data_IF_630230863458
#
_entry.id   IF_630230863458
#
_cell.length_a   1.000
_cell.length_b   1.000
_cell.length_c   1.000
_cell.angle_alpha   90.00
_cell.angle_beta   90.00
_cell.angle_gamma   90.00
#
_symmetry.space_group_name_H-M   'P 1'
#
loop_
_entity.id
_entity.type
_entity.pdbx_description
1 polymer ?
#
# COMPACT_ATOMS: atom_id res chain seq x y z
N UNK A 1 -31.30 17.06 3.13
CA UNK A 1 -29.96 16.58 3.17
C UNK A 1 -29.47 17.60 2.52
N UNK A 2 -28.32 18.00 3.13
CA UNK A 2 -27.44 19.36 2.09
C UNK A 2 -26.55 18.22 1.25
N UNK A 3 -26.68 18.99 -0.37
CA UNK A 3 -25.97 18.03 -1.48
C UNK A 3 -24.81 17.87 -0.61
N UNK A 4 -24.18 16.64 -0.85
CA UNK A 4 -22.94 16.10 -0.52
C UNK A 4 -21.68 16.93 -1.64
N UNK A 5 -20.70 17.31 -0.72
CA UNK A 5 -19.63 18.36 -2.34
C UNK A 5 -19.05 17.51 -2.41
N UNK A 6 -18.73 16.58 -4.02
CA UNK A 6 -17.64 16.08 -4.65
C UNK A 6 -16.38 16.64 -4.44
N UNK A 7 -15.29 16.53 -4.04
CA UNK A 7 -14.15 16.98 -4.03
C UNK A 7 -13.55 16.60 -5.59
N UNK A 8 -13.46 14.91 -6.03
CA UNK A 8 -12.80 14.97 -7.13
C UNK A 8 -13.75 13.46 -7.29
N UNK A 9 -13.38 12.92 -8.88
CA UNK A 9 -13.41 11.50 -9.28
C UNK A 9 -12.17 10.93 -8.77
N UNK A 10 -11.95 9.78 -8.44
CA UNK A 10 -11.40 8.81 -8.83
C UNK A 10 -10.55 8.30 -9.86
N UNK A 11 -8.61 8.63 -10.02
CA UNK A 11 -8.09 8.30 -11.10
C UNK A 11 -8.44 6.84 -11.65
N UNK A 12 -8.14 6.07 -12.48
CA UNK A 12 -8.28 4.89 -13.00
C UNK A 12 -7.57 4.11 -12.34
N UNK A 13 -6.00 4.47 -11.67
CA UNK A 13 -5.64 3.54 -10.88
C UNK A 13 -6.05 3.62 -9.29
N UNK A 14 -6.61 4.30 -8.79
CA UNK A 14 -7.71 4.33 -7.84
C UNK A 14 -8.75 3.51 -7.56
N UNK A 15 -9.54 3.61 -8.52
CA UNK A 15 -10.70 3.10 -9.40
C UNK A 15 -10.34 1.18 -8.73
N UNK A 16 -9.69 0.46 -9.12
CA UNK A 16 -8.96 -0.82 -9.05
C UNK A 16 -9.19 -1.03 -7.30
N UNK A 17 -9.06 -0.29 -6.68
CA UNK A 17 -8.53 0.11 -4.97
C UNK A 17 -10.16 -0.22 -4.89
N UNK A 18 -11.12 0.94 -5.16
CA UNK A 18 -12.19 0.91 -4.71
C UNK A 18 -13.39 -0.08 -5.09
N UNK A 19 -13.12 -0.62 -6.57
CA UNK A 19 -13.52 -2.03 -6.60
C UNK A 19 -13.15 -3.12 -5.72
N UNK A 20 -12.25 -2.94 -5.05
CA UNK A 20 -11.41 -4.25 -3.92
C UNK A 20 -11.58 -4.04 -2.82
N UNK A 21 -12.59 -2.98 -1.99
CA UNK A 21 -12.90 -2.77 -0.72
C UNK A 21 -11.51 -2.17 -0.30
N UNK A 22 -9.86 -2.22 -0.57
CA UNK A 22 -9.12 -2.07 0.05
C UNK A 22 -8.70 -1.29 1.22
N UNK A 23 -8.50 -1.58 2.24
CA UNK A 23 -7.94 -0.78 3.46
C UNK A 23 -6.39 -0.99 3.83
N UNK A 24 -5.34 0.07 4.20
CA UNK A 24 -3.93 -0.34 4.68
C UNK A 24 -4.03 0.16 6.11
N UNK A 25 -3.69 -0.51 6.48
CA UNK A 25 -3.45 -0.26 8.33
C UNK A 25 -2.11 -0.06 8.84
N UNK A 26 -1.70 0.32 9.60
CA UNK A 26 -0.49 0.74 9.84
C UNK A 26 -0.50 1.12 11.37
N UNK A 27 0.13 0.17 12.64
CA UNK A 27 -0.25 0.05 13.39
C UNK A 27 1.42 0.70 14.09
N UNK A 28 1.08 1.23 15.56
CA UNK A 28 2.19 1.65 16.66
C UNK A 28 2.29 0.55 18.20
N UNK A 29 3.22 0.17 18.33
CA UNK A 29 3.16 -0.27 19.54
C UNK A 29 3.94 0.79 20.56
N UNK A 30 2.85 1.04 21.66
CA UNK A 30 3.06 1.97 22.75
C UNK A 30 3.45 1.26 24.12
N UNK A 31 4.58 1.75 24.59
CA UNK A 31 4.91 0.96 25.96
C UNK A 31 4.34 1.83 27.31
N UNK A 32 3.60 1.47 28.21
CA UNK A 32 3.26 2.22 29.23
C UNK A 32 1.57 2.66 29.21
N UNK A 33 0.76 3.27 29.89
CA UNK A 33 -0.34 3.40 30.08
C UNK A 33 -0.32 4.69 28.85
N UNK A 34 -1.71 4.58 28.21
CA UNK A 34 -2.42 5.67 27.36
C UNK A 34 -2.97 6.20 27.72
N UNK A 35 -3.33 7.68 27.43
CA UNK A 35 -4.51 8.30 27.48
C UNK A 35 -5.38 8.59 26.36
N UNK A 36 -6.33 7.38 26.60
CA UNK A 36 -7.51 7.29 25.46
C UNK A 36 -8.12 8.90 25.08
N UNK A 37 -8.17 9.56 25.83
CA UNK A 37 -9.00 10.48 25.83
C UNK A 37 -8.01 11.69 24.76
N UNK A 38 -6.69 11.89 24.94
CA UNK A 38 -5.41 12.58 24.47
C UNK A 38 -5.38 12.16 23.34
N UNK A 39 -5.46 10.44 23.18
CA UNK A 39 -5.50 9.96 21.79
C UNK A 39 -6.69 9.92 20.63
N UNK A 40 -7.89 10.44 21.47
CA UNK A 40 -8.95 10.59 20.47
C UNK A 40 -8.85 12.19 19.98
N UNK A 41 -8.14 12.68 21.03
CA UNK A 41 -8.24 14.69 20.84
C UNK A 41 -7.33 14.66 19.59
N UNK A 42 -6.10 13.76 19.18
CA UNK A 42 -4.90 13.83 18.70
C UNK A 42 -5.47 13.01 16.98
N UNK A 43 -6.64 12.01 17.20
CA UNK A 43 -7.10 11.72 15.91
C UNK A 43 -8.11 12.77 15.39
N UNK A 44 -8.88 13.54 15.88
CA UNK A 44 -9.93 14.51 15.47
C UNK A 44 -8.98 15.72 14.86
N UNK A 45 -7.67 16.18 15.54
CA UNK A 45 -6.99 17.10 14.76
C UNK A 45 -6.41 16.30 13.65
N UNK A 46 -6.09 15.48 13.97
CA UNK A 46 -5.40 14.70 12.27
C UNK A 46 -6.97 14.84 11.20
N UNK A 47 -7.91 14.62 12.07
CA UNK A 47 -9.19 14.93 10.76
C UNK A 47 -9.37 16.40 10.28
N UNK A 48 -9.08 16.60 11.11
CA UNK A 48 -9.51 18.47 10.85
C UNK A 48 -8.04 18.89 9.74
N UNK A 49 -6.69 18.50 10.04
CA UNK A 49 -5.60 18.96 9.03
C UNK A 49 -5.52 18.05 7.68
N UNK A 50 -6.63 17.03 8.02
CA UNK A 50 -6.60 16.22 6.81
C UNK A 50 -8.66 15.97 6.47
N UNK A 51 -9.39 16.56 5.73
CA UNK A 51 -10.62 16.86 5.76
C UNK A 51 -10.55 15.65 4.93
N UNK A 52 -9.93 15.34 3.54
CA UNK A 52 -9.77 13.95 2.70
C UNK A 52 -10.53 13.03 3.63
N UNK A 53 -10.13 12.51 4.81
CA UNK A 53 -10.00 11.09 5.21
C UNK A 53 -10.90 11.10 6.06
N UNK A 54 -12.45 12.14 6.27
CA UNK A 54 -13.16 12.13 6.65
C UNK A 54 -14.29 12.12 6.11
N UNK A 55 -13.87 11.69 4.30
CA UNK A 55 -14.73 11.65 3.22
C UNK A 55 -14.86 10.16 3.07
N UNK A 56 -16.25 10.06 1.95
CA UNK A 56 -16.51 8.46 1.61
C UNK A 56 -16.33 8.58 -0.17
N UNK A 57 -16.91 7.46 -0.52
CA UNK A 57 -17.02 7.14 -1.75
C UNK A 57 -18.43 6.99 -2.36
N UNK A 58 -18.65 7.47 -2.78
CA UNK A 58 -20.16 7.24 -3.82
C UNK A 58 -19.62 7.15 -5.46
N UNK A 59 -20.76 5.63 -5.88
CA UNK A 59 -20.70 5.60 -7.32
C UNK A 59 -21.12 6.74 -8.05
N UNK A 60 -20.52 7.62 -8.77
CA UNK A 60 -21.07 8.55 -9.58
C UNK A 60 -22.30 7.93 -11.00
N UNK A 61 -23.00 8.86 -11.33
CA UNK A 61 -23.74 8.23 -12.30
C UNK A 61 -23.17 7.68 -13.71
N UNK A 62 -22.10 8.20 -13.84
CA UNK A 62 -21.22 7.65 -15.01
C UNK A 62 -20.47 5.91 -14.31
N UNK A 63 -21.27 5.44 -13.19
CA UNK A 63 -20.32 4.07 -12.54
C UNK A 63 -18.73 4.52 -11.78
N UNK A 64 -18.16 5.60 -11.83
CA UNK A 64 -17.30 5.75 -11.44
C UNK A 64 -17.58 6.04 -10.23
N UNK A 65 -16.26 5.83 -9.05
CA UNK A 65 -16.44 6.43 -7.74
C UNK A 65 -15.65 7.67 -8.09
N UNK A 66 -16.11 8.34 -6.95
CA UNK A 66 -16.06 10.10 -6.90
C UNK A 66 -15.79 9.89 -5.04
N UNK A 67 -14.94 10.49 -4.79
CA UNK A 67 -14.76 11.21 -3.49
C UNK A 67 -15.61 12.51 -2.65
N UNK A 68 -16.29 11.80 -1.50
CA UNK A 68 -17.65 13.21 -1.53
C UNK A 68 -17.17 13.30 0.03
N UNK A 69 -17.24 14.80 0.02
CA UNK A 69 -17.10 15.20 1.50
C UNK A 69 -18.37 14.80 2.61
N UNK A 70 -18.43 14.20 3.78
CA UNK A 70 -19.06 14.07 4.53
C UNK A 70 -19.25 15.16 5.17
N UNK A 71 -20.87 15.71 6.02
CA UNK A 71 -21.04 16.74 6.70
C UNK A 71 -21.79 15.62 8.17
N UNK A 72 -21.34 14.24 8.24
CA UNK A 72 -21.74 13.57 9.27
C UNK A 72 -20.11 13.75 9.76
N UNK A 73 -20.36 13.79 11.19
CA UNK A 73 -19.60 13.78 11.85
C UNK A 73 -18.80 12.31 12.26
N UNK A 74 -17.35 12.20 12.06
CA UNK A 74 -16.33 10.97 11.32
C UNK A 74 -16.75 10.40 13.01
N UNK A 75 -16.91 9.21 12.87
CA UNK A 75 -16.62 7.82 13.66
C UNK A 75 -15.64 8.34 14.52
N UNK A 76 -16.04 8.03 15.51
CA UNK A 76 -14.15 7.72 16.60
C UNK A 76 -13.66 7.02 17.07
N UNK A 77 -13.00 6.77 18.04
CA UNK A 77 -11.55 5.61 17.95
C UNK A 77 -12.58 4.46 18.36
N UNK A 78 -12.16 3.58 17.87
CA UNK A 78 -12.68 2.17 18.13
C UNK A 78 -11.66 1.29 19.46
N UNK A 79 -12.27 1.09 20.18
CA UNK A 79 -11.16 0.59 21.77
C UNK A 79 -11.45 -0.38 22.06
N UNK A 80 -10.53 -1.34 22.00
CA UNK A 80 -11.14 -3.06 22.02
C UNK A 80 -9.72 -3.49 23.06
N UNK A 81 -10.94 -3.73 24.52
CA UNK A 81 -9.70 -4.34 25.53
C UNK A 81 -9.10 -5.72 25.21
N UNK A 82 -8.32 -7.22 25.03
CA UNK A 82 -8.35 -7.80 25.18
C UNK A 82 -7.71 -8.42 26.19
N UNK A 83 -8.50 -8.57 27.48
CA UNK A 83 -8.08 -9.25 29.04
C UNK A 83 -7.29 -11.22 28.74
N UNK A 84 -7.94 -11.50 27.52
CA UNK A 84 -7.15 -12.78 27.43
C UNK A 84 -6.14 -12.80 26.10
N UNK A 85 -5.04 -13.79 26.18
CA UNK A 85 -4.08 -13.51 25.27
C UNK A 85 -4.67 -14.27 23.93
N UNK A 86 -5.06 -15.25 24.14
CA UNK A 86 -6.16 -16.28 23.35
C UNK A 86 -7.29 -15.22 22.34
N UNK A 87 -7.35 -14.29 22.84
CA UNK A 87 -8.37 -13.87 22.05
C UNK A 87 -8.17 -12.89 20.92
N UNK A 88 -9.11 -13.19 20.02
CA UNK A 88 -8.29 -12.53 18.63
C UNK A 88 -9.43 -11.11 18.66
N UNK A 89 -9.12 -10.17 18.56
CA UNK A 89 -9.49 -8.72 18.27
C UNK A 89 -10.78 -9.19 17.24
N UNK A 90 -11.81 -8.24 17.25
CA UNK A 90 -13.37 -8.54 16.56
C UNK A 90 -12.83 -7.94 15.34
N UNK A 91 -13.14 -8.42 13.86
CA UNK A 91 -13.17 -8.17 12.94
C UNK A 91 -13.85 -6.54 13.15
N UNK A 92 -13.29 -5.33 12.10
CA UNK A 92 -13.47 -4.27 11.70
C UNK A 92 -14.37 -4.48 10.64
N UNK A 93 -15.31 -3.92 10.81
CA UNK A 93 -16.48 -3.45 9.45
C UNK A 93 -15.74 -2.57 8.55
N UNK A 94 -15.44 -2.52 7.11
CA UNK A 94 -14.88 -1.39 6.68
C UNK A 94 -16.26 -1.46 5.13
N UNK A 95 -16.15 -0.10 5.05
CA UNK A 95 -17.51 0.42 4.37
C UNK A 95 -16.98 1.29 3.75
N UNK A 96 -16.36 1.57 2.66
CA UNK A 96 -15.60 2.57 2.14
C UNK A 96 -17.07 3.64 1.53
N UNK A 97 -18.29 2.85 1.42
CA UNK A 97 -19.36 4.48 1.38
C UNK A 97 -19.72 5.30 2.87
N UNK A 98 -19.54 4.63 3.90
CA UNK A 98 -19.41 5.14 5.16
C UNK A 98 -17.93 6.09 5.75
N UNK A 99 -17.02 5.46 5.46
CA UNK A 99 -15.98 6.59 5.86
C UNK A 99 -14.59 5.39 5.18
N UNK A 100 -13.52 6.85 5.08
CA UNK A 100 -12.54 6.26 4.53
C UNK A 100 -11.39 5.49 5.41
N UNK A 101 -11.42 6.14 6.57
CA UNK A 101 -10.24 6.27 7.64
C UNK A 101 -11.18 5.03 9.25
N UNK A 102 -10.38 5.09 9.77
CA UNK A 102 -10.84 3.94 10.96
C UNK A 102 -9.42 4.02 12.07
N UNK A 103 -9.73 4.21 13.12
CA UNK A 103 -8.77 4.30 14.58
C UNK A 103 -8.81 3.39 15.01
N UNK A 104 -8.34 1.98 15.28
CA UNK A 104 -8.63 1.08 16.72
C UNK A 104 -7.70 1.05 17.18
N UNK A 105 -8.03 1.15 18.56
CA UNK A 105 -6.81 1.26 19.62
C UNK A 105 -7.11 -0.25 20.86
N UNK A 106 -6.18 -0.93 20.22
CA UNK A 106 -6.25 -2.63 20.99
C UNK A 106 -5.37 -2.52 22.42
N UNK A 107 -5.87 -2.94 23.04
CA UNK A 107 -5.14 -2.92 24.92
C UNK A 107 -4.91 -4.19 24.81
N UNK A 108 -3.72 -4.83 25.24
CA UNK A 108 -3.46 -6.02 25.71
C UNK A 108 -2.32 -5.86 27.17
N UNK A 109 -2.76 -6.52 28.02
CA UNK A 109 -1.59 -6.64 28.82
C UNK A 109 -1.15 -4.85 29.56
N UNK A 110 -1.62 -3.82 29.47
CA UNK A 110 -1.50 -2.96 29.46
C UNK A 110 -0.55 -1.92 28.78
N UNK A 111 -0.33 -3.01 27.26
CA UNK A 111 0.00 -2.36 26.22
C UNK A 111 -0.79 -1.71 25.36
N UNK A 112 -0.53 -0.83 24.86
CA UNK A 112 -1.79 -0.38 23.81
C UNK A 112 -1.10 -0.32 22.45
N UNK A 113 -1.91 -0.88 21.38
CA UNK A 113 -1.47 -0.25 20.04
C UNK A 113 -2.50 -0.04 19.28
N UNK A 114 -2.63 1.28 19.39
CA UNK A 114 -2.88 1.96 18.27
C UNK A 114 -2.74 1.49 16.42
N UNK A 115 -3.91 1.38 15.89
CA UNK A 115 -3.59 0.93 14.13
C UNK A 115 -4.90 2.04 13.61
N UNK A 116 -4.11 2.80 12.76
CA UNK A 116 -5.03 3.92 11.73
C UNK A 116 -5.16 2.73 10.25
N UNK A 117 -6.11 2.60 10.25
CA UNK A 117 -6.40 2.25 8.69
C UNK A 117 -7.11 3.16 7.51
N UNK A 118 -6.67 3.15 6.82
CA UNK A 118 -7.11 4.33 5.65
C UNK A 118 -7.49 3.75 4.07
N UNK A 119 -8.93 3.75 3.54
CA UNK A 119 -8.91 3.36 2.44
C UNK A 119 -8.06 3.63 1.21
N UNK A 120 -6.93 2.25 0.66
CA UNK A 120 -5.92 2.56 0.02
C UNK A 120 -5.83 3.65 -1.16
N UNK A 121 -7.46 4.30 -1.84
CA UNK A 121 -6.89 4.87 -2.44
C UNK A 121 -6.52 6.27 -2.27
N UNK A 122 -6.43 6.65 -0.69
CA UNK A 122 -6.20 7.88 -0.48
C UNK A 122 -4.43 7.55 -0.13
N UNK A 123 -4.11 6.49 0.60
CA UNK A 123 -2.99 6.47 0.86
C UNK A 123 -2.38 5.07 0.93
N UNK A 124 -0.99 5.35 0.46
CA UNK A 124 0.59 4.00 -0.03
C UNK A 124 0.97 3.89 1.58
N UNK A 125 1.69 2.88 1.44
CA UNK A 125 2.18 2.49 2.84
C UNK A 125 3.01 4.00 3.53
N UNK A 126 3.95 4.45 2.45
CA UNK A 126 4.85 5.93 2.68
C UNK A 126 4.07 6.37 3.50
N UNK A 127 2.74 6.85 2.65
CA UNK A 127 2.09 7.86 3.14
C UNK A 127 1.61 7.71 4.80
N UNK A 128 0.92 6.39 4.91
CA UNK A 128 0.31 5.56 6.05
C UNK A 128 1.20 6.11 7.31
N UNK A 129 2.74 6.24 7.16
CA UNK A 129 3.45 6.76 8.28
C UNK A 129 3.54 7.76 8.56
N UNK A 130 3.87 8.68 7.43
CA UNK A 130 3.49 10.05 7.25
C UNK A 130 2.49 10.85 8.25
N UNK A 131 0.73 9.60 8.22
CA UNK A 131 -0.02 10.01 9.15
C UNK A 131 0.24 9.49 10.57
N UNK A 132 0.44 8.07 10.67
CA UNK A 132 0.55 7.87 11.65
C UNK A 132 1.71 8.48 12.97
N UNK A 133 2.44 9.38 12.18
CA UNK A 133 3.35 10.20 12.80
C UNK A 133 2.60 10.77 13.55
N UNK A 134 1.89 11.88 12.46
CA UNK A 134 1.53 12.91 12.63
C UNK A 134 0.52 13.10 13.76
N UNK A 135 -0.50 11.99 13.56
CA UNK A 135 -1.37 11.35 15.12
C UNK A 135 -0.26 11.28 16.45
N UNK A 136 0.42 10.43 16.27
CA UNK A 136 1.66 10.65 17.13
C UNK A 136 2.12 11.76 18.15
N UNK A 137 2.30 12.43 17.09
CA UNK A 137 2.90 13.90 17.40
C UNK A 137 2.19 14.77 18.34
N UNK A 138 0.49 14.59 17.30
CA UNK A 138 -0.40 15.26 18.07
C UNK A 138 -0.74 14.66 19.34
N UNK A 139 -0.97 13.67 19.82
CA UNK A 139 -0.89 12.87 20.85
C UNK A 139 0.15 13.16 21.93
N UNK A 140 1.48 12.95 21.53
CA UNK A 140 2.75 13.22 22.52
C UNK A 140 2.67 15.27 23.01
N UNK A 141 2.18 16.01 21.71
CA UNK A 141 2.62 17.39 22.54
C UNK A 141 1.07 17.23 23.33
N UNK A 142 -0.41 16.85 23.44
CA UNK A 142 -1.26 16.32 24.09
C UNK A 142 -0.86 16.13 26.13
N UNK A 143 -0.27 15.23 25.38
CA UNK A 143 0.24 14.60 27.18
C UNK A 143 1.30 15.03 27.48
N UNK A 144 2.37 15.79 27.19
CA UNK A 144 3.39 16.41 27.10
C UNK A 144 3.53 17.82 27.57
N UNK A 145 2.53 18.36 27.31
CA UNK A 145 2.13 19.96 26.99
C UNK A 145 1.26 19.94 27.86
N UNK A 146 0.04 19.19 27.46
CA UNK A 146 -1.58 19.97 27.40
C UNK A 146 -1.80 20.72 26.58
N UNK A 147 -1.45 21.08 25.53
CA UNK A 147 -1.75 21.54 23.86
C UNK A 147 -1.33 21.40 22.82
N UNK A 148 -1.95 21.08 22.02
CA UNK A 148 -1.38 20.91 20.31
C UNK A 148 -0.97 22.28 20.05
N UNK A 149 0.06 21.50 18.32
CA UNK A 149 0.64 23.07 18.15
C UNK A 149 -0.60 23.08 17.05
N UNK A 150 -0.34 24.50 16.19
CA UNK A 150 -1.52 24.80 15.25
C UNK A 150 -1.43 23.95 14.08
N UNK A 151 -2.95 23.19 13.86
CA UNK A 151 -3.11 22.88 12.51
C UNK A 151 -3.03 23.55 11.01
N UNK A 152 -2.48 22.66 10.23
CA UNK A 152 -2.67 23.64 9.17
C UNK A 152 -2.98 22.59 8.48
N UNK A 153 -4.08 23.02 7.65
CA UNK A 153 -5.29 22.23 6.63
C UNK A 153 -4.71 22.09 5.46
N UNK A 154 -4.59 20.53 5.07
CA UNK A 154 -4.12 20.51 3.95
C UNK A 154 -5.07 19.91 2.87
N UNK A 155 -4.70 19.86 1.37
CA UNK A 155 -6.01 19.67 0.39
C UNK A 155 -5.63 18.34 0.58
N UNK A 156 -6.73 17.49 -0.48
CA UNK A 156 -6.61 16.16 -0.95
C UNK A 156 -5.60 16.54 -1.82
N UNK A 157 -4.78 14.88 -1.52
CA UNK A 157 -3.95 14.17 -2.29
C UNK A 157 -4.16 14.39 -3.57
N UNK A 158 -3.19 14.39 -4.42
CA UNK A 158 -3.79 14.24 -5.96
C UNK A 158 -3.52 12.68 -6.72
N UNK A 159 -3.85 11.91 -7.36
CA UNK A 159 -3.46 10.62 -8.07
C UNK A 159 -2.37 10.99 -9.04
N UNK A 160 -1.87 10.00 -9.14
CA UNK A 160 -0.64 9.64 -9.47
C UNK A 160 -0.64 9.71 -11.07
N UNK A 161 -1.78 9.92 -11.48
CA UNK A 161 -2.07 10.50 -12.83
C UNK A 161 -2.28 11.75 -13.03
N UNK A 162 -2.00 12.44 -12.34
CA UNK A 162 -1.96 13.92 -12.29
C UNK A 162 -0.28 14.44 -12.08
N UNK A 163 -0.40 13.93 -11.44
CA UNK A 163 1.21 13.86 -10.81
C UNK A 163 2.19 13.32 -11.93
N UNK A 164 2.08 12.57 -12.77
CA UNK A 164 2.86 12.49 -13.91
C UNK A 164 2.27 13.00 -15.41
N UNK A 165 1.58 13.21 -15.21
CA UNK A 165 1.01 14.42 -16.12
C UNK A 165 1.67 15.84 -16.05
N UNK A 166 1.76 16.45 -14.74
CA UNK A 166 2.46 17.70 -14.49
C UNK A 166 3.81 17.63 -14.63
N UNK A 167 4.33 16.61 -14.87
CA UNK A 167 5.87 16.67 -15.31
C UNK A 167 6.01 15.81 -16.49
N UNK A 168 4.88 15.60 -17.68
CA UNK A 168 5.45 15.71 -18.96
C UNK A 168 5.36 14.41 -19.11
N UNK A 169 5.01 13.05 -18.52
CA UNK A 169 5.17 11.59 -18.21
C UNK A 169 3.84 10.69 -18.67
N UNK A 170 4.17 10.53 -20.28
CA UNK A 170 2.51 10.24 -20.64
C UNK A 170 2.65 8.30 -20.90
N UNK A 171 1.95 7.74 -21.43
CA UNK A 171 1.50 6.76 -21.32
C UNK A 171 2.35 6.32 -22.65
N UNK A 172 3.20 5.00 -22.47
CA UNK A 172 4.26 4.48 -23.68
C UNK A 172 3.85 3.74 -24.38
N UNK A 173 3.95 2.95 -25.33
CA UNK A 173 3.75 1.86 -25.69
C UNK A 173 4.06 0.69 -25.15
N UNK A 174 5.59 0.42 -24.31
CA UNK A 174 6.31 -0.14 -23.19
C UNK A 174 5.36 -0.49 -21.70
N UNK A 175 5.27 -0.98 -21.34
CA UNK A 175 4.50 -1.39 -20.03
C UNK A 175 5.42 -1.80 -18.87
N UNK A 176 6.44 -3.34 -19.47
CA UNK A 176 7.50 -4.28 -18.80
C UNK A 176 6.67 -5.14 -18.60
N UNK A 177 5.05 -4.92 -18.74
CA UNK A 177 3.98 -6.18 -18.10
C UNK A 177 4.18 -7.28 -19.86
N UNK A 178 4.50 -7.18 -20.82
CA UNK A 178 4.83 -7.56 -21.78
C UNK A 178 6.17 -8.64 -21.98
N UNK A 179 6.84 -8.79 -20.97
CA UNK A 179 7.61 -9.51 -20.45
C UNK A 179 7.27 -11.05 -19.93
N UNK A 180 6.06 -10.58 -19.60
CA UNK A 180 5.58 -11.64 -18.87
C UNK A 180 4.56 -12.75 -20.11
N UNK A 181 4.20 -12.42 -21.30
CA UNK A 181 3.95 -13.15 -22.42
C UNK A 181 4.23 -14.36 -22.43
N UNK A 182 5.09 -14.70 -22.96
CA UNK A 182 5.92 -15.99 -22.85
C UNK A 182 5.76 -17.23 -21.45
N UNK A 183 5.69 -16.19 -20.60
CA UNK A 183 5.25 -17.21 -18.95
C UNK A 183 3.78 -17.55 -19.03
N UNK A 184 2.95 -16.51 -19.66
CA UNK A 184 1.70 -16.33 -19.47
C UNK A 184 1.09 -17.80 -19.97
N UNK A 185 1.46 -18.29 -21.18
CA UNK A 185 1.00 -19.24 -21.89
C UNK A 185 1.86 -20.50 -21.45
N UNK A 186 3.40 -20.25 -20.34
CA UNK A 186 3.75 -21.78 -19.90
C UNK A 186 3.18 -22.40 -18.97
N UNK A 187 3.06 -21.10 -18.29
CA UNK A 187 1.56 -21.99 -16.74
C UNK A 187 0.11 -22.04 -16.89
N UNK A 188 -0.18 -23.09 -16.20
CA UNK A 188 -1.65 -23.40 -16.19
C UNK A 188 -1.75 -22.47 -15.22
N UNK A 189 -2.65 -21.57 -15.66
CA UNK A 189 -3.25 -20.46 -14.58
C UNK A 189 -4.08 -21.14 -13.61
N UNK A 190 -4.51 -21.39 -12.54
CA UNK A 190 -5.92 -21.51 -12.23
C UNK A 190 -6.95 -20.88 -13.08
N UNK A 191 -8.24 -21.48 -13.78
CA UNK A 191 -9.09 -20.61 -13.94
C UNK A 191 -8.85 -19.33 -12.97
N UNK A 192 -9.21 -18.20 -13.41
CA UNK A 192 -8.93 -16.79 -12.82
C UNK A 192 -10.80 -17.33 -12.47
N UNK A 193 -11.17 -17.27 -11.17
CA UNK A 193 -12.35 -17.32 -10.19
C UNK A 193 -12.62 -15.82 -10.99
N UNK A 194 -13.73 -15.98 -12.65
CA UNK A 194 -14.63 -14.78 -12.19
C UNK A 194 -14.97 -14.27 -11.86
N UNK A 195 -14.61 -12.72 -10.73
CA UNK A 195 -15.68 -12.26 -10.05
C UNK A 195 -17.16 -12.43 -9.91
N UNK A 196 -17.43 -13.53 -9.39
CA UNK A 196 -18.64 -14.00 -9.98
C UNK A 196 -19.58 -13.11 -9.51
N UNK A 197 -20.42 -12.67 -10.16
CA UNK A 197 -21.40 -11.80 -9.39
C UNK A 197 -22.07 -11.68 -8.32
N UNK A 198 -21.57 -11.21 -7.70
CA UNK A 198 -22.36 -10.62 -6.44
C UNK A 198 -22.63 -11.68 -5.29
N UNK A 199 -21.83 -12.54 -5.36
CA UNK A 199 -21.87 -13.54 -4.01
C UNK A 199 -20.73 -13.10 -3.36
N UNK A 200 -20.82 -12.33 -2.20
CA UNK A 200 -19.59 -12.74 -0.74
C UNK A 200 -19.52 -14.28 -0.51
N UNK A 201 -18.64 -14.03 -0.68
CA UNK A 201 -17.74 -15.38 0.32
C UNK A 201 -18.56 -15.78 1.23
N UNK A 202 -19.31 -16.84 1.60
CA UNK A 202 -19.60 -16.94 2.94
C UNK A 202 -19.24 -17.29 3.94
N UNK A 203 -17.52 -17.02 3.81
CA UNK A 203 -16.62 -17.08 4.97
C UNK A 203 -15.70 -16.46 4.76
N UNK A 204 -14.83 -15.37 5.66
CA UNK A 204 -13.98 -14.26 5.45
C UNK A 204 -12.71 -15.63 5.11
N UNK A 205 -11.81 -15.46 4.20
CA UNK A 205 -10.86 -16.25 3.64
C UNK A 205 -9.81 -15.78 4.02
N UNK A 206 -9.41 -17.09 5.38
CA UNK A 206 -8.08 -16.52 5.78
C UNK A 206 -7.16 -17.13 5.14
N UNK A 207 -5.88 -16.14 5.24
CA UNK A 207 -4.83 -15.91 4.86
C UNK A 207 -4.13 -16.35 5.50
N UNK A 208 -3.31 -17.59 5.46
CA UNK A 208 -2.08 -18.22 6.75
C UNK A 208 -1.10 -17.04 6.25
N UNK A 209 -0.86 -16.54 7.64
CA UNK A 209 0.51 -15.33 7.54
C UNK A 209 1.65 -16.61 8.02
N UNK A 210 2.70 -16.22 6.99
CA UNK A 210 4.02 -17.44 7.80
C UNK A 210 5.10 -16.03 8.00
N UNK A 211 5.26 -16.06 9.42
CA UNK A 211 6.43 -14.76 9.49
C UNK A 211 8.23 -15.77 9.76
N UNK A 212 9.08 -15.21 9.27
CA UNK A 212 10.29 -15.46 9.73
C UNK A 212 11.38 -14.44 9.61
N UNK A 213 11.70 -14.34 11.49
CA UNK A 213 12.43 -13.62 11.78
C UNK A 213 14.08 -13.90 11.65
N UNK A 214 14.91 -12.63 10.90
CA UNK A 214 16.12 -12.47 10.87
C UNK A 214 16.95 -12.38 12.27
N UNK A 215 18.02 -13.08 12.38
CA UNK A 215 18.48 -12.65 13.77
C UNK A 215 19.42 -10.84 13.08
N UNK A 216 19.84 -10.07 13.93
CA UNK A 216 20.74 -9.06 13.68
C UNK A 216 21.98 -9.31 13.26
N UNK A 217 22.41 -10.48 13.65
CA UNK A 217 23.84 -11.13 12.96
C UNK A 217 23.63 -11.50 10.92
N UNK A 218 22.80 -12.27 10.80
CA UNK A 218 21.85 -12.52 9.72
C UNK A 218 21.36 -11.41 8.43
N UNK A 219 21.23 -10.52 9.28
CA UNK A 219 20.55 -9.23 8.58
C UNK A 219 21.92 -8.29 8.58
N UNK A 220 22.78 -8.27 8.87
CA UNK A 220 23.99 -7.49 8.71
C UNK A 220 24.89 -8.19 7.96
N UNK A 221 24.78 -9.30 7.48
CA UNK A 221 25.93 -10.56 7.05
C UNK A 221 25.25 -10.13 5.34
N UNK A 222 23.71 -10.30 5.27
CA UNK A 222 23.19 -9.81 4.07
C UNK A 222 23.09 -8.69 3.55
N UNK A 223 23.04 -7.58 4.53
CA UNK A 223 23.56 -6.06 4.08
C UNK A 223 25.27 -5.84 3.77
N UNK A 224 26.09 -6.86 4.48
CA UNK A 224 27.54 -6.65 3.65
C UNK A 224 27.83 -7.22 2.85
N UNK A 225 27.30 -8.18 2.15
CA UNK A 225 26.77 -9.24 0.81
C UNK A 225 26.29 -8.29 -0.17
N UNK A 226 25.32 -7.25 -0.21
CA UNK A 226 24.57 -6.57 -0.82
C UNK A 226 26.02 -5.74 -1.05
N UNK A 227 26.65 -4.77 -0.01
CA UNK A 227 27.35 -3.91 -0.40
C UNK A 227 28.59 -4.06 -0.91
N UNK A 228 29.32 -5.46 -0.64
CA UNK A 228 30.16 -5.91 -1.05
C UNK A 228 30.18 -6.27 -3.23
N UNK A 229 28.70 -5.98 -3.52
CA UNK A 229 28.28 -6.82 -4.71
C UNK A 229 27.70 -5.24 -5.27
N UNK A 230 27.98 -4.50 -4.59
CA UNK A 230 27.25 -3.10 -5.26
C UNK A 230 25.90 -3.24 -5.81
N UNK A 231 25.21 -4.17 -4.73
CA UNK A 231 23.29 -4.30 -4.93
C UNK A 231 22.96 -3.50 -3.72
N UNK A 232 21.37 -3.80 -4.40
CA UNK A 232 20.80 -2.98 -3.49
C UNK A 232 20.05 -4.23 -3.13
N UNK A 233 19.20 -3.96 -1.74
CA UNK A 233 18.91 -5.19 -0.80
C UNK A 233 17.63 -6.41 -1.56
N UNK A 234 16.67 -5.00 -2.33
CA UNK A 234 15.64 -5.77 -2.89
C UNK A 234 15.92 -6.34 -4.44
N UNK A 235 16.65 -6.29 -4.93
CA UNK A 235 17.87 -7.21 -5.98
C UNK A 235 17.63 -8.19 -5.06
N UNK A 236 18.72 -8.53 -4.02
CA UNK A 236 19.03 -9.69 -3.43
C UNK A 236 18.18 -10.73 -2.82
N UNK A 237 17.06 -10.00 -2.26
CA UNK A 237 15.92 -10.37 -1.94
C UNK A 237 15.05 -10.87 -3.10
N UNK A 238 15.14 -10.33 -3.90
CA UNK A 238 14.04 -11.15 -5.15
C UNK A 238 14.98 -12.08 -6.02
N UNK A 239 16.19 -12.03 -6.23
CA UNK A 239 16.78 -13.20 -6.84
C UNK A 239 16.32 -14.49 -5.58
N UNK A 240 16.91 -14.39 -3.94
CA UNK A 240 16.58 -15.55 -3.19
C UNK A 240 15.14 -15.88 -3.90
N UNK A 241 14.10 -15.28 -3.50
CA UNK A 241 12.63 -16.19 -3.52
C UNK A 241 12.45 -16.18 -4.77
N UNK A 242 12.86 -16.19 -6.07
CA UNK A 242 12.62 -16.43 -7.41
C UNK A 242 13.46 -18.02 -7.59
N UNK A 243 14.71 -17.84 -6.96
CA UNK A 243 15.25 -19.35 -7.40
C UNK A 243 14.60 -20.01 -5.88
N UNK A 244 13.62 -19.66 -4.80
CA UNK A 244 12.83 -20.69 -3.79
C UNK A 244 11.79 -21.25 -4.34
N UNK A 245 11.02 -19.92 -5.07
CA UNK A 245 9.70 -20.42 -5.82
C UNK A 245 10.56 -21.34 -6.98
N UNK A 246 11.01 -21.07 -8.06
CA UNK A 246 11.68 -22.10 -8.69
C UNK A 246 11.62 -23.32 -8.57
N UNK A 247 12.61 -23.75 -6.87
CA UNK A 247 13.00 -24.77 -6.43
C UNK A 247 11.88 -25.59 -5.87
N UNK A 248 10.81 -25.17 -5.38
CA UNK A 248 9.36 -25.61 -4.75
C UNK A 248 8.49 -26.07 -6.08
N UNK A 249 8.64 -25.10 -7.44
CA UNK A 249 8.01 -25.66 -8.21
C UNK A 249 8.76 -26.83 -8.97
N UNK A 250 10.01 -27.37 -8.85
CA UNK A 250 10.40 -28.65 -9.15
C UNK A 250 11.50 -28.07 -10.14
N UNK A 251 11.84 -27.52 -10.19
CA UNK A 251 13.05 -26.40 -11.12
C UNK A 251 12.43 -26.28 -12.87
N UNK A 252 11.19 -26.08 -12.93
CA UNK A 252 10.71 -25.87 -14.42
C UNK A 252 11.67 -25.34 -15.58
N UNK A 253 11.74 -25.93 -16.63
CA UNK A 253 12.13 -25.50 -17.61
C UNK A 253 11.46 -23.58 -18.42
N UNK A 254 10.71 -23.21 -17.56
CA UNK A 254 9.95 -22.37 -17.77
C UNK A 254 10.68 -20.81 -17.20
N UNK A 255 10.36 -20.11 -17.60
CA UNK A 255 10.64 -18.27 -17.05
C UNK A 255 9.78 -18.13 -15.95
N UNK A 256 10.58 -17.52 -14.94
CA UNK A 256 9.25 -17.37 -13.31
C UNK A 256 9.22 -15.74 -13.71
N UNK A 257 8.11 -15.10 -13.63
CA UNK A 257 7.63 -13.75 -13.61
C UNK A 257 8.09 -12.91 -12.02
N UNK A 258 8.26 -11.86 -11.95
CA UNK A 258 8.72 -10.95 -11.16
C UNK A 258 7.82 -9.81 -11.15
N UNK A 259 7.03 -9.14 -10.13
CA UNK A 259 6.57 -8.10 -10.55
C UNK A 259 7.01 -7.56 -9.22
N UNK A 260 7.50 -6.20 -8.62
CA UNK A 260 7.21 -5.80 -7.70
C UNK A 260 7.05 -4.07 -7.59
N UNK A 261 6.78 -3.31 -6.98
CA UNK A 261 6.30 -2.06 -6.23
C UNK A 261 7.43 -0.72 -6.38
N UNK A 262 7.18 0.11 -6.59
CA UNK A 262 8.83 1.24 -6.84
C UNK A 262 7.77 2.53 -5.87
N UNK A 263 8.48 2.73 -5.32
CA UNK A 263 7.91 3.83 -4.49
C UNK A 263 8.57 5.25 -5.47
N UNK A 264 7.60 6.00 -6.02
CA UNK A 264 7.94 6.89 -7.50
C UNK A 264 8.59 8.02 -6.53
N UNK A 265 8.49 8.73 -5.96
CA UNK A 265 8.65 9.98 -4.91
C UNK A 265 10.16 10.20 -5.14
N UNK A 266 11.28 9.43 -5.18
CA UNK A 266 12.34 9.24 -4.88
C UNK A 266 12.95 8.88 -6.84
N UNK A 267 12.10 8.64 -7.62
CA UNK A 267 12.40 8.39 -9.12
C UNK A 267 11.85 9.66 -9.91
N UNK A 268 10.65 10.51 -9.36
CA UNK A 268 9.84 11.79 -9.96
C UNK A 268 10.99 12.81 -10.15
N UNK A 269 10.93 13.89 -11.22
CA UNK A 269 11.64 15.40 -10.71
C UNK A 269 10.77 16.19 -11.18
N UNK A 270 10.07 17.08 -9.97
CA UNK A 270 10.47 17.66 -8.31
C UNK A 270 9.86 16.35 -8.10
N UNK A 271 10.91 15.99 -6.96
CA UNK A 271 10.35 14.98 -6.06
C UNK A 271 8.72 15.22 -5.25
N UNK A 272 8.03 14.06 -4.75
CA UNK A 272 6.86 13.98 -4.87
C UNK A 272 6.80 14.33 -2.90
N UNK A 273 6.17 15.17 -2.05
CA UNK A 273 6.29 14.76 -0.72
C UNK A 273 5.99 13.30 -0.47
N UNK A 274 5.58 13.01 0.90
CA UNK A 274 5.09 11.81 1.05
C UNK A 274 3.76 12.12 0.83
N UNK A 275 3.10 13.11 1.53
CA UNK A 275 1.69 13.07 1.52
C UNK A 275 0.98 14.13 -0.01
N UNK A 276 1.84 14.07 -0.27
CA UNK A 276 1.65 15.29 -2.02
C UNK A 276 0.57 14.46 -3.06
N UNK A 277 1.14 12.92 -2.86
CA UNK A 277 0.07 12.16 -4.31
C UNK A 277 -0.37 10.56 -3.01
N UNK A 278 -2.06 10.25 -3.91
CA UNK A 278 -2.34 8.90 -3.06
C UNK A 278 -1.65 7.89 -3.09
N UNK A 279 -1.45 7.60 -3.96
CA UNK A 279 -0.13 6.09 -4.62
C UNK A 279 0.69 6.59 -5.60
N UNK A 280 1.67 6.86 -5.48
CA UNK A 280 3.04 7.24 -6.65
C UNK A 280 3.88 5.98 -6.48
N UNK A 281 3.28 4.89 -6.82
CA UNK A 281 3.54 4.03 -7.16
C UNK A 281 3.57 3.24 -8.74
N UNK A 282 5.22 2.66 -9.15
CA UNK A 282 5.15 2.38 -10.32
C UNK A 282 5.52 0.97 -9.93
N UNK A 283 5.64 0.32 -11.35
CA UNK A 283 5.63 -1.45 -11.45
C UNK A 283 6.97 -1.65 -12.26
N UNK A 284 7.68 -2.16 -11.19
CA UNK A 284 8.95 -3.45 -11.96
C UNK A 284 9.02 -4.14 -12.38
N UNK A 285 9.15 -4.63 -13.15
CA UNK A 285 8.93 -5.98 -13.78
C UNK A 285 9.83 -7.21 -14.43
N UNK A 286 10.56 -8.45 -14.22
CA UNK A 286 11.60 -8.76 -14.13
C UNK A 286 11.40 -10.54 -14.90
N UNK A 287 11.48 -11.04 -15.38
CA UNK A 287 11.39 -12.40 -16.25
C UNK A 287 12.74 -13.06 -16.14
N UNK A 288 12.43 -14.18 -15.21
CA UNK A 288 14.10 -15.04 -15.00
C UNK A 288 13.96 -16.15 -15.46
N UNK A 289 15.38 -16.20 -16.23
CA UNK A 289 15.55 -17.54 -16.51
C UNK A 289 16.06 -18.24 -16.01
N UNK A 290 16.06 -19.29 -14.89
CA UNK A 290 16.56 -20.21 -14.21
C UNK A 290 17.19 -21.01 -14.20
N UNK A 291 17.97 -21.41 -14.33
CA UNK A 291 19.08 -23.07 -14.43
C UNK A 291 19.80 -23.16 -13.28
N UNK A 292 20.48 -24.89 -13.08
CA UNK A 292 20.83 -24.96 -11.80
C UNK A 292 22.08 -24.63 -11.61
N UNK A 293 22.26 -24.07 -12.56
CA UNK A 293 23.89 -23.08 -12.11
C UNK A 293 23.30 -21.75 -11.62
N UNK A 294 22.67 -21.21 -11.89
CA UNK A 294 21.94 -19.73 -11.42
C UNK A 294 22.44 -19.74 -10.16
N UNK A 295 23.56 -18.73 -10.01
CA UNK A 295 23.32 -18.23 -8.30
C UNK A 295 22.67 -16.53 -8.22
N UNK A 296 22.87 -16.99 -7.30
CA UNK A 296 22.13 -15.53 -6.19
C UNK A 296 22.35 -14.38 -6.66
N UNK A 297 23.73 -14.16 -6.41
CA UNK A 297 24.16 -12.56 -6.85
C UNK A 297 24.33 -12.57 -8.45
N UNK A 298 24.18 -13.32 -9.15
CA UNK A 298 24.37 -13.46 -10.73
C UNK A 298 22.82 -12.82 -11.16
N UNK A 299 21.58 -13.49 -10.58
CA UNK A 299 20.53 -12.78 -11.02
C UNK A 299 20.14 -11.90 -10.52
N UNK A 300 20.79 -11.61 -9.09
CA UNK A 300 20.48 -10.10 -7.89
C UNK A 300 21.25 -8.96 -9.70
N UNK A 301 21.84 -8.93 -9.94
CA UNK A 301 22.83 -7.95 -11.25
C UNK A 301 21.94 -8.03 -12.46
N UNK A 302 21.62 -8.88 -12.29
CA UNK A 302 20.29 -9.02 -13.73
C UNK A 302 18.90 -8.27 -13.58
N UNK A 303 18.47 -8.69 -11.86
CA UNK A 303 17.57 -8.20 -12.12
C UNK A 303 17.81 -6.34 -11.57
N UNK A 304 19.05 -6.09 -11.24
CA UNK A 304 19.35 -4.95 -10.73
C UNK A 304 19.25 -4.10 -12.13
N UNK A 305 19.90 -4.45 -13.23
CA UNK A 305 20.25 -4.01 -14.73
C UNK A 305 19.08 -3.90 -15.29
N UNK A 306 18.15 -4.65 -14.90
CA UNK A 306 17.19 -4.53 -15.97
C UNK A 306 15.92 -3.38 -15.05
N UNK A 307 16.19 -2.91 -13.79
CA UNK A 307 15.52 -2.08 -13.26
C UNK A 307 16.02 -0.53 -13.47
N UNK A 308 17.67 -0.52 -13.66
CA UNK A 308 18.13 0.52 -14.11
C UNK A 308 17.55 1.11 -15.52
N UNK A 309 17.59 0.13 -16.38
CA UNK A 309 17.29 0.27 -17.64
C UNK A 309 15.71 0.75 -17.76
N UNK A 310 14.98 0.13 -17.62
CA UNK A 310 13.39 0.28 -17.36
C UNK A 310 13.08 1.88 -17.00
N UNK A 311 13.92 2.05 -15.24
CA UNK A 311 14.16 3.74 -15.05
C UNK A 311 14.39 4.54 -15.64
N UNK A 312 15.38 3.81 -16.52
CA UNK A 312 16.25 5.08 -17.33
C UNK A 312 15.39 5.29 -18.74
N UNK A 313 14.67 4.27 -19.30
CA UNK A 313 13.86 4.63 -20.30
C UNK A 313 11.88 5.25 -20.19
N UNK A 314 11.98 5.47 -18.40
CA UNK A 314 10.45 5.93 -18.09
C UNK A 314 9.59 4.63 -17.89
N UNK A 315 9.75 3.81 -18.07
CA UNK A 315 9.03 2.41 -18.33
C UNK A 315 8.56 2.34 -16.94
N UNK A 316 8.96 2.06 -15.98
CA UNK A 316 8.43 1.92 -14.55
C UNK A 316 7.56 3.16 -14.02
N UNK A 317 8.20 4.69 -14.45
CA UNK A 317 7.27 5.85 -14.03
C UNK A 317 5.80 5.74 -14.87
N UNK A 318 5.63 5.81 -15.64
CA UNK A 318 4.44 5.55 -16.81
C UNK A 318 4.04 4.11 -16.37
N UNK A 319 4.30 3.55 -15.59
CA UNK A 319 3.80 1.75 -15.65
C UNK A 319 2.15 1.76 -15.17
N UNK A 320 1.65 2.77 -14.27
CA UNK A 320 0.21 2.92 -13.19
C UNK A 320 -0.68 3.64 -14.94
N UNK A 321 -0.57 4.30 -15.85
CA UNK A 321 -0.95 4.57 -16.68
C UNK A 321 -1.66 3.62 -17.79
N UNK A 322 -1.30 2.12 -17.50
CA UNK A 322 -1.68 1.12 -18.30
C UNK A 322 -2.86 0.34 -17.35
N UNK A 323 -3.05 0.29 -16.25
CA UNK A 323 -3.99 0.09 -15.86
C UNK A 323 -5.39 0.97 -16.16
N UNK A 324 -6.30 0.25 -16.51
CA UNK A 324 -8.17 0.27 -16.94
C UNK A 324 -8.91 -0.49 -15.74
N UNK A 325 -9.94 0.14 -15.29
CA UNK A 325 -10.36 -0.75 -14.54
C UNK A 325 -11.55 -1.84 -15.35
N UNK A 326 -11.37 -1.55 -16.70
CA UNK A 326 -11.83 -3.06 -17.65
C UNK A 326 -11.52 -4.11 -17.39
N UNK A 327 -10.13 -4.39 -16.62
CA UNK A 327 -9.72 -5.33 -16.39
C UNK A 327 -9.39 -6.07 -14.93
N UNK A 328 -10.33 -5.19 -14.16
CA UNK A 328 -10.45 -5.65 -12.58
C UNK A 328 -12.25 -6.43 -12.10
N UNK A 329 -13.16 -6.40 -13.65
CA UNK A 329 -14.68 -6.41 -14.08
C UNK A 329 -14.77 -6.98 -14.77
N UNK A 330 -13.79 -7.88 -15.35
CA UNK A 330 -13.92 -9.16 -16.68
C UNK A 330 -13.23 -10.73 -16.56
#
# INVERSE_FOLDING_TARGET
MFPSSVIRKLANSEEMLAETHNFVGLGAHMKGPVDIDALSAAYDTLLDARPVLTARLERGADGRHQIVADDLLPAGIDVVELNNPATESPPLHFDQSESLVHLRVTIRDGQAQPTLYVHHSLADGHHMYSLIEELLSYYTDLVCTGSMRPVTVQTAPEPIEAVLAERGIHKQKRSGIERFMPAMFAYDLPPSRRAGTGVKPASPVRVPMVSCRLSERHTDDIVALCRAHGLGLTAVLSAVVLLAEWQLRGTPNIPVPLIYTVDLRYFLSPPVSATGCTNPVGLATYLAEIERKTGVIDLAHDIAETFQSDLAEGVIQQSRLHFSPQYVGN
#
